data_IF_116722598733
#
_entry.id   IF_116722598733
#
_cell.length_a   1.000
_cell.length_b   1.000
_cell.length_c   1.000
_cell.angle_alpha   90.00
_cell.angle_beta   90.00
_cell.angle_gamma   90.00
#
_symmetry.space_group_name_H-M   'P 1'
#
loop_
_entity.id
_entity.type
_entity.pdbx_description
1 polymer ?
#
# COMPACT_ATOMS: atom_id res chain seq x y z
N UNK A 1 -18.20 -71.14 -44.51
CA UNK A 1 -17.17 -70.74 -45.54
C UNK A 1 -16.92 -69.06 -45.28
N UNK A 2 -16.38 -68.26 -44.58
CA UNK A 2 -16.37 -66.88 -43.86
C UNK A 2 -14.80 -66.46 -44.86
N UNK A 3 -14.60 -65.71 -45.36
CA UNK A 3 -13.73 -64.94 -46.10
C UNK A 3 -12.91 -63.82 -45.31
N UNK A 4 -11.75 -64.16 -44.29
CA UNK A 4 -10.99 -62.99 -43.62
C UNK A 4 -10.41 -61.90 -44.68
N UNK A 5 -10.91 -60.53 -44.67
CA UNK A 5 -10.59 -59.14 -45.23
C UNK A 5 -9.40 -58.96 -44.08
N UNK A 6 -8.14 -58.76 -44.85
CA UNK A 6 -7.10 -57.75 -44.57
C UNK A 6 -7.11 -56.68 -44.76
N UNK A 7 -7.01 -55.68 -43.63
CA UNK A 7 -7.08 -54.33 -43.56
C UNK A 7 -5.93 -53.86 -43.43
N UNK A 8 -5.22 -53.12 -43.96
CA UNK A 8 -3.96 -52.88 -44.19
C UNK A 8 -3.50 -51.26 -42.96
N UNK A 9 -2.99 -51.01 -42.48
CA UNK A 9 -2.48 -50.04 -41.42
C UNK A 9 -1.76 -49.05 -41.92
N UNK A 10 -2.41 -47.74 -42.28
CA UNK A 10 -1.71 -46.30 -42.55
C UNK A 10 -1.04 -45.78 -41.75
N UNK A 11 0.69 -45.65 -41.13
CA UNK A 11 0.86 -45.24 -40.62
C UNK A 11 1.15 -43.34 -40.90
N UNK A 12 0.68 -42.72 -39.85
CA UNK A 12 0.66 -40.66 -40.54
C UNK A 12 1.91 -40.75 -40.44
N UNK A 13 2.35 -40.22 -41.17
CA UNK A 13 3.35 -39.56 -41.67
C UNK A 13 3.80 -37.86 -40.46
N UNK A 14 4.81 -37.88 -39.84
CA UNK A 14 5.22 -36.56 -38.94
C UNK A 14 4.98 -35.54 -40.75
N UNK A 15 4.56 -33.96 -40.02
CA UNK A 15 4.98 -33.11 -40.52
C UNK A 15 6.16 -32.67 -40.43
N UNK A 16 6.54 -31.83 -41.77
CA UNK A 16 7.97 -31.51 -41.76
C UNK A 16 8.44 -30.24 -41.46
N UNK A 17 9.90 -30.23 -40.56
CA UNK A 17 10.05 -29.16 -39.56
C UNK A 17 10.58 -28.28 -41.04
N UNK A 18 10.09 -26.88 -40.75
CA UNK A 18 11.25 -25.94 -40.92
C UNK A 18 10.16 -24.60 -40.88
N UNK A 19 10.34 -23.59 -39.86
CA UNK A 19 10.84 -22.15 -39.64
C UNK A 19 11.62 -21.67 -38.84
N UNK A 20 13.00 -21.32 -39.32
CA UNK A 20 13.92 -21.01 -38.42
C UNK A 20 13.57 -19.91 -37.65
N UNK A 21 12.93 -19.78 -36.30
CA UNK A 21 12.87 -18.78 -35.22
C UNK A 21 14.40 -18.28 -35.84
N UNK A 22 14.48 -16.59 -35.72
CA UNK A 22 15.02 -15.66 -35.41
C UNK A 22 15.92 -16.34 -33.88
N UNK A 23 17.29 -16.44 -34.12
CA UNK A 23 17.99 -16.48 -32.87
C UNK A 23 17.99 -15.70 -31.65
N UNK A 24 16.98 -16.46 -30.58
CA UNK A 24 17.04 -15.74 -29.66
C UNK A 24 18.06 -15.49 -29.07
N UNK A 25 18.99 -14.60 -28.60
CA UNK A 25 20.06 -14.51 -27.71
C UNK A 25 19.99 -14.94 -26.33
N UNK A 26 19.81 -16.54 -25.96
CA UNK A 26 19.76 -16.65 -24.59
C UNK A 26 21.04 -16.85 -23.64
N UNK A 27 21.61 -15.52 -24.22
CA UNK A 27 23.03 -15.03 -23.18
C UNK A 27 22.33 -14.33 -22.08
N UNK A 28 22.53 -15.48 -20.68
CA UNK A 28 21.34 -14.47 -19.99
C UNK A 28 22.87 -12.99 -19.76
N UNK A 29 21.95 -11.92 -19.46
CA UNK A 29 22.94 -10.37 -19.25
C UNK A 29 23.63 -11.19 -17.57
N UNK A 30 24.41 -11.66 -17.64
CA UNK A 30 25.17 -11.91 -16.34
C UNK A 30 25.32 -10.03 -16.13
N UNK A 31 24.47 -10.08 -15.36
CA UNK A 31 25.14 -8.84 -14.30
C UNK A 31 26.07 -9.17 -13.60
N UNK A 32 26.98 -8.09 -13.78
CA UNK A 32 28.08 -8.18 -12.66
C UNK A 32 27.47 -8.03 -10.79
N UNK A 33 27.59 -9.35 -10.44
CA UNK A 33 26.84 -9.30 -8.91
C UNK A 33 25.63 -8.94 -8.59
N UNK A 34 24.71 -9.91 -8.19
CA UNK A 34 23.59 -9.49 -7.19
C UNK A 34 22.95 -8.41 -7.96
N UNK A 35 23.06 -7.63 -8.61
CA UNK A 35 22.07 -6.40 -9.05
C UNK A 35 20.49 -6.70 -9.87
N UNK A 36 19.69 -6.48 -8.67
CA UNK A 36 18.49 -6.24 -9.10
C UNK A 36 18.19 -5.38 -11.14
N UNK A 37 17.04 -6.09 -11.91
CA UNK A 37 16.97 -6.05 -12.90
C UNK A 37 15.52 -4.66 -12.64
N UNK A 38 15.80 -3.85 -12.69
CA UNK A 38 14.88 -2.75 -12.84
C UNK A 38 13.93 -2.76 -13.65
N UNK A 39 12.78 -2.84 -13.62
CA UNK A 39 11.59 -2.71 -15.04
C UNK A 39 11.94 -0.91 -15.61
N UNK A 40 12.48 -0.58 -17.16
CA UNK A 40 12.51 0.51 -16.78
C UNK A 40 11.04 1.23 -17.30
N UNK A 41 10.12 0.02 -17.78
CA UNK A 41 9.00 1.11 -18.07
C UNK A 41 7.95 1.21 -16.75
N UNK A 42 7.58 2.12 -16.21
CA UNK A 42 6.81 2.95 -14.99
C UNK A 42 5.97 1.79 -14.78
N UNK A 43 5.56 1.94 -13.37
CA UNK A 43 5.08 1.10 -12.72
C UNK A 43 3.05 1.83 -13.28
N UNK A 44 2.53 0.39 -13.62
CA UNK A 44 1.29 0.45 -14.64
C UNK A 44 0.18 -0.40 -13.22
N UNK A 45 0.19 -0.41 -12.03
CA UNK A 45 -0.78 -0.67 -11.31
C UNK A 45 -2.32 -0.47 -11.86
N UNK A 46 -3.22 -0.74 -12.80
CA UNK A 46 -4.31 -0.07 -13.34
C UNK A 46 -5.39 0.25 -12.17
N UNK A 47 -5.06 -0.88 -10.74
CA UNK A 47 -6.07 -0.55 -9.67
C UNK A 47 -5.53 0.03 -8.43
N UNK A 48 -4.27 0.97 -8.66
CA UNK A 48 -3.29 1.23 -7.32
C UNK A 48 -3.76 2.49 -8.37
N UNK A 49 -4.19 3.45 -8.47
CA UNK A 49 -4.54 4.86 -8.86
C UNK A 49 -3.52 5.98 -7.85
N UNK A 50 -2.07 5.66 -7.83
CA UNK A 50 -0.91 6.89 -7.59
C UNK A 50 -0.46 7.14 -9.72
N UNK A 51 -0.38 8.04 -9.73
CA UNK A 51 0.46 8.90 -10.51
C UNK A 51 2.08 7.64 -10.44
N UNK A 52 2.57 7.26 -11.03
CA UNK A 52 3.82 6.31 -11.27
C UNK A 52 4.71 7.77 -10.39
N UNK A 53 4.99 6.97 -9.35
CA UNK A 53 5.96 7.80 -8.38
C UNK A 53 7.37 8.46 -9.01
N UNK A 54 7.44 9.81 -9.29
CA UNK A 54 8.29 9.96 -9.75
C UNK A 54 9.72 9.29 -9.01
N UNK A 55 10.02 8.98 -7.83
CA UNK A 55 10.74 8.15 -7.29
C UNK A 55 11.62 6.98 -7.86
N UNK A 56 11.28 6.73 -8.80
CA UNK A 56 12.01 5.45 -9.02
C UNK A 56 11.28 4.17 -8.69
N UNK A 57 11.32 3.08 -9.60
CA UNK A 57 11.10 1.97 -9.27
C UNK A 57 12.33 1.38 -8.67
N UNK A 58 11.82 0.65 -7.28
CA UNK A 58 12.95 0.24 -6.19
C UNK A 58 13.35 -1.06 -6.83
N UNK A 59 13.88 -1.93 -6.45
CA UNK A 59 14.76 -3.23 -6.37
C UNK A 59 13.67 -3.73 -4.95
N UNK A 60 13.33 -4.88 -5.39
CA UNK A 60 12.58 -5.85 -4.28
C UNK A 60 13.59 -5.94 -2.89
N UNK A 61 13.67 -5.79 -1.89
CA UNK A 61 14.82 -6.07 -1.25
C UNK A 61 15.14 -7.29 -0.61
N UNK A 62 14.33 -8.20 -1.37
CA UNK A 62 14.55 -9.70 -1.18
C UNK A 62 14.02 -10.30 -2.51
N UNK A 63 14.03 -11.17 -3.05
CA UNK A 63 13.45 -11.94 -4.23
C UNK A 63 12.61 -13.06 -3.48
N UNK A 64 12.71 -13.12 -1.76
CA UNK A 64 12.06 -13.70 -1.30
C UNK A 64 11.61 -15.47 -1.48
N UNK A 65 13.26 -16.11 -1.57
CA UNK A 65 12.94 -17.26 -2.52
C UNK A 65 12.23 -17.50 -3.95
N UNK A 66 11.80 -16.05 -4.47
CA UNK A 66 11.05 -16.30 -5.99
C UNK A 66 12.29 -16.54 -6.88
N UNK A 67 12.20 -17.25 -7.84
CA UNK A 67 13.37 -17.52 -9.06
C UNK A 67 12.35 -17.45 -10.09
N UNK A 68 12.94 -16.13 -10.65
CA UNK A 68 11.98 -15.29 -11.49
C UNK A 68 12.51 -16.30 -13.22
N UNK A 69 13.71 -16.68 -13.19
CA UNK A 69 13.71 -17.42 -14.10
C UNK A 69 13.38 -19.03 -14.70
N UNK A 70 13.01 -19.77 -13.28
CA UNK A 70 11.88 -20.80 -13.05
C UNK A 70 10.61 -20.44 -13.65
N UNK A 71 10.18 -19.11 -13.14
CA UNK A 71 8.75 -18.48 -13.36
C UNK A 71 8.65 -18.61 -14.67
N UNK A 72 10.13 -18.03 -15.49
CA UNK A 72 9.62 -17.93 -16.67
C UNK A 72 10.02 -19.37 -17.58
N UNK A 73 10.55 -20.10 -17.08
CA UNK A 73 10.18 -21.06 -17.94
C UNK A 73 9.41 -22.75 -17.17
N UNK A 74 8.64 -22.29 -15.96
CA UNK A 74 7.19 -23.09 -16.01
C UNK A 74 6.11 -22.08 -16.56
N UNK A 75 6.00 -20.61 -16.47
CA UNK A 75 4.44 -20.02 -16.65
C UNK A 75 4.78 -19.93 -18.90
N UNK A 76 5.98 -20.07 -19.51
CA UNK A 76 5.87 -20.37 -20.99
C UNK A 76 5.71 -18.74 -21.13
N UNK A 77 6.71 -17.91 -19.71
CA UNK A 77 6.84 -16.32 -20.27
C UNK A 77 8.54 -16.30 -21.23
N UNK A 78 8.20 -15.66 -22.48
CA UNK A 78 9.39 -15.38 -22.69
C UNK A 78 10.24 -14.31 -22.45
N UNK A 79 9.95 -13.67 -21.77
CA UNK A 79 11.10 -12.88 -21.01
C UNK A 79 10.84 -11.96 -19.77
N UNK A 80 12.02 -12.24 -18.94
CA UNK A 80 11.65 -11.55 -17.37
C UNK A 80 11.91 -9.96 -17.61
N UNK A 81 11.05 -8.65 -17.54
CA UNK A 81 11.30 -7.79 -17.72
C UNK A 81 12.05 -6.75 -16.65
N UNK A 82 12.22 -7.21 -15.46
CA UNK A 82 12.34 -6.89 -14.49
C UNK A 82 11.35 -7.01 -12.57
N UNK A 83 12.04 -6.48 -11.67
CA UNK A 83 11.08 -5.96 -10.59
C UNK A 83 11.20 -4.95 -9.87
N UNK A 84 10.07 -4.44 -9.24
CA UNK A 84 9.86 -3.36 -8.85
C UNK A 84 8.98 -3.53 -7.37
N UNK A 85 9.44 -3.05 -6.16
CA UNK A 85 8.92 -2.93 -4.95
C UNK A 85 8.06 -1.63 -5.16
N UNK A 86 6.66 -2.34 -4.66
CA UNK A 86 5.51 -1.06 -4.86
C UNK A 86 4.48 -1.34 -3.40
N UNK A 87 3.18 -1.39 -3.72
CA UNK A 87 2.85 -2.23 -2.58
C UNK A 87 3.22 -3.52 -1.97
N UNK A 88 3.25 -4.19 -3.42
CA UNK A 88 4.14 -5.62 -3.08
C UNK A 88 5.62 -6.22 -4.22
N UNK A 89 6.27 -6.52 -4.19
CA UNK A 89 7.05 -7.09 -5.00
C UNK A 89 6.62 -7.56 -6.25
N UNK A 90 6.98 -6.97 -7.50
CA UNK A 90 6.07 -7.40 -8.96
C UNK A 90 7.15 -7.79 -9.51
N UNK A 91 7.09 -9.00 -9.91
CA UNK A 91 7.93 -9.37 -11.10
C UNK A 91 7.04 -9.26 -12.01
N UNK A 92 7.47 -8.70 -13.63
CA UNK A 92 7.40 -8.36 -14.57
C UNK A 92 7.94 -9.56 -15.60
N UNK A 93 6.94 -10.29 -16.68
CA UNK A 93 7.23 -10.90 -17.87
C UNK A 93 6.52 -10.31 -19.00
N UNK A 94 6.73 -10.70 -20.27
CA UNK A 94 6.11 -10.56 -21.60
C UNK A 94 6.38 -12.10 -21.55
N UNK A 95 4.47 -12.93 -21.96
CA UNK A 95 4.54 -14.15 -22.58
C UNK A 95 4.86 -14.12 -24.17
N UNK A 96 4.31 -15.18 -24.55
CA UNK A 96 4.58 -15.72 -26.16
C UNK A 96 3.99 -14.18 -27.16
N UNK A 97 2.46 -13.91 -26.64
CA UNK A 97 1.94 -13.03 -27.30
C UNK A 97 2.42 -11.73 -27.32
N UNK A 98 3.75 -11.26 -26.54
CA UNK A 98 4.40 -10.05 -25.89
C UNK A 98 3.20 -9.38 -25.04
N UNK A 99 2.69 -9.99 -24.46
CA UNK A 99 1.43 -9.51 -23.42
C UNK A 99 2.33 -8.67 -22.20
N UNK A 100 2.15 -7.93 -21.17
CA UNK A 100 2.90 -8.31 -20.08
C UNK A 100 1.81 -8.82 -18.98
N UNK A 101 2.81 -9.67 -18.24
CA UNK A 101 2.22 -10.42 -16.92
C UNK A 101 2.88 -10.07 -16.00
N UNK A 102 1.87 -10.44 -14.64
CA UNK A 102 2.56 -9.95 -13.50
C UNK A 102 2.49 -10.81 -12.44
N UNK A 103 3.58 -11.47 -11.50
CA UNK A 103 3.14 -11.81 -10.77
C UNK A 103 3.97 -11.10 -9.28
N UNK A 104 3.00 -11.47 -8.19
CA UNK A 104 2.69 -10.00 -7.03
C UNK A 104 3.34 -11.33 -5.83
N UNK A 105 4.13 -10.69 -4.72
CA UNK A 105 4.57 -11.43 -3.95
C UNK A 105 4.01 -10.38 -2.81
N UNK A 106 3.31 -10.79 -1.50
CA UNK A 106 3.51 -9.90 -0.85
C UNK A 106 3.79 -10.84 0.78
N UNK A 107 4.53 -9.87 1.49
CA UNK A 107 4.86 -11.05 2.96
C UNK A 107 4.00 -10.47 3.54
N UNK A 108 3.47 -11.45 4.77
CA UNK A 108 3.02 -11.39 5.99
C UNK A 108 4.24 -11.15 7.01
N UNK A 109 4.04 -9.79 7.56
CA UNK A 109 5.09 -9.58 8.84
C UNK A 109 4.30 -9.95 10.17
N UNK A 110 4.90 -10.42 10.90
CA UNK A 110 4.90 -10.91 12.51
C UNK A 110 3.20 -11.93 12.48
N UNK A 111 2.95 -12.34 11.48
CA UNK A 111 1.79 -13.52 11.15
C UNK A 111 2.87 -15.07 11.26
N UNK A 112 2.29 -16.29 11.85
CA UNK A 112 2.96 -17.35 11.82
C UNK A 112 1.79 -17.83 10.50
N UNK A 113 2.23 -18.84 9.52
CA UNK A 113 1.36 -19.86 8.16
C UNK A 113 0.20 -19.45 8.96
N UNK A 114 -0.15 -20.10 10.20
CA UNK A 114 -1.79 -20.32 10.37
C UNK A 114 -2.72 -19.20 10.42
N UNK A 115 -2.39 -18.37 10.74
CA UNK A 115 -2.94 -16.98 11.08
C UNK A 115 -2.77 -16.58 9.35
N UNK A 116 -1.61 -16.36 9.16
CA UNK A 116 -1.87 -15.45 7.35
C UNK A 116 -2.61 -16.48 7.16
N UNK A 117 -2.90 -17.37 6.80
CA UNK A 117 -3.56 -18.43 6.30
C UNK A 117 -5.32 -18.17 6.71
N UNK A 118 -5.48 -18.24 8.04
CA UNK A 118 -6.93 -17.79 8.17
C UNK A 118 -7.09 -16.29 7.57
N UNK A 119 -6.66 -15.42 7.37
CA UNK A 119 -6.60 -14.02 6.84
C UNK A 119 -6.78 -14.14 5.50
N UNK A 120 -5.76 -14.68 4.96
CA UNK A 120 -6.04 -15.23 3.68
C UNK A 120 -7.62 -15.92 3.05
N UNK A 121 -7.99 -16.78 4.09
CA UNK A 121 -9.04 -17.47 3.64
C UNK A 121 -10.42 -16.28 4.25
N UNK A 122 -10.49 -15.05 5.09
CA UNK A 122 -11.14 -14.28 5.42
C UNK A 122 -11.14 -13.12 4.52
N UNK A 123 -10.22 -13.01 4.14
CA UNK A 123 -10.32 -12.21 2.74
C UNK A 123 -11.53 -12.49 1.80
N UNK A 124 -11.15 -13.43 1.26
CA UNK A 124 -11.86 -14.48 0.17
C UNK A 124 -13.32 -14.02 0.23
N UNK A 125 -13.89 -13.89 1.31
CA UNK A 125 -15.60 -13.70 2.12
C UNK A 125 -15.94 -14.91 1.85
N UNK A 126 -17.45 -14.96 1.44
CA UNK A 126 -18.34 -15.71 1.38
C UNK A 126 -18.01 -17.09 0.34
N UNK A 127 -17.33 -16.56 -0.64
CA UNK A 127 -17.13 -17.19 -1.68
C UNK A 127 -15.95 -18.39 -1.20
N UNK A 128 -16.44 -19.32 -0.21
CA UNK A 128 -15.84 -20.44 -0.14
C UNK A 128 -14.61 -20.86 -0.96
N UNK A 129 -13.19 -20.29 -0.90
CA UNK A 129 -12.53 -20.92 -1.95
C UNK A 129 -11.96 -22.71 -1.87
N UNK A 130 -12.18 -23.33 -2.92
CA UNK A 130 -11.52 -24.57 -2.61
C UNK A 130 -10.10 -24.42 -2.24
N UNK A 131 -9.52 -24.34 -1.35
CA UNK A 131 -8.35 -24.70 -0.69
C UNK A 131 -7.90 -25.83 -1.25
N UNK A 132 -7.01 -26.06 -1.61
CA UNK A 132 -6.37 -26.30 -2.87
C UNK A 132 -5.00 -26.72 -1.74
N UNK A 133 -5.05 -27.36 -0.40
CA UNK A 133 -3.75 -27.64 0.28
C UNK A 133 -3.13 -28.75 -0.85
N UNK A 134 -2.26 -28.47 -1.63
CA UNK A 134 -1.26 -28.69 -2.27
C UNK A 134 -0.56 -29.57 -0.86
N UNK A 135 -0.25 -31.26 -1.29
CA UNK A 135 0.20 -32.31 -0.46
C UNK A 135 1.98 -31.71 -0.15
N UNK A 136 2.20 -29.98 -0.84
CA UNK A 136 3.40 -29.40 -0.28
C UNK A 136 3.69 -29.08 1.72
N UNK A 137 4.26 -29.59 2.25
CA UNK A 137 4.66 -29.15 3.45
C UNK A 137 5.24 -27.69 3.32
N UNK A 138 3.86 -26.61 3.99
CA UNK A 138 3.97 -25.03 4.03
C UNK A 138 3.42 -24.64 2.70
N UNK A 139 2.17 -24.98 1.92
CA UNK A 139 2.35 -24.18 0.68
C UNK A 139 0.59 -24.39 0.67
N UNK A 140 -0.37 -23.24 0.93
CA UNK A 140 -2.11 -23.29 0.78
C UNK A 140 -2.19 -22.30 -0.05
N UNK A 141 -2.67 -23.02 -1.26
CA UNK A 141 -3.33 -22.33 -2.05
C UNK A 141 -4.83 -22.13 -2.47
N UNK A 142 -4.93 -21.04 -2.96
CA UNK A 142 -7.03 -20.51 -3.26
C UNK A 142 -7.04 -19.80 -4.44
N UNK A 143 -8.18 -19.95 -5.25
CA UNK A 143 -8.47 -19.02 -6.36
C UNK A 143 -9.55 -18.69 -6.02
N UNK A 144 -9.53 -17.46 -6.81
CA UNK A 144 -11.17 -17.09 -7.22
C UNK A 144 -11.32 -16.36 -8.68
N UNK A 145 -12.31 -16.38 -9.48
CA UNK A 145 -12.61 -16.12 -10.40
C UNK A 145 -11.22 -16.58 -11.40
N UNK A 146 -10.58 -15.32 -11.97
CA UNK A 146 -9.25 -15.21 -12.97
C UNK A 146 -8.16 -15.38 -12.47
N UNK A 147 -7.76 -15.18 -11.18
CA UNK A 147 -7.00 -14.84 -9.77
C UNK A 147 -6.74 -16.16 -9.08
N UNK A 148 -5.47 -16.46 -9.34
CA UNK A 148 -4.94 -17.74 -8.07
C UNK A 148 -3.79 -16.84 -7.22
N UNK A 149 -4.22 -17.63 -5.72
CA UNK A 149 -3.17 -17.18 -4.78
C UNK A 149 -2.32 -18.61 -4.30
N UNK A 150 -0.85 -18.52 -4.06
CA UNK A 150 -0.87 -19.24 -2.63
C UNK A 150 0.00 -18.64 -1.25
N UNK A 151 -0.44 -19.09 -0.32
CA UNK A 151 0.72 -18.69 0.97
C UNK A 151 2.05 -19.55 1.13
N UNK A 152 2.78 -19.40 1.17
CA UNK A 152 4.30 -20.27 0.80
C UNK A 152 4.94 -20.04 2.74
N UNK A 153 5.23 -20.96 3.13
CA UNK A 153 5.70 -20.81 4.34
C UNK A 153 7.18 -20.48 4.51
N UNK A 154 7.88 -20.63 5.21
CA UNK A 154 9.33 -20.23 5.36
C UNK A 154 9.70 -19.11 5.21
N UNK A 155 11.52 -18.73 5.31
CA UNK A 155 11.41 -17.42 5.18
C UNK A 155 10.80 -16.11 6.70
N UNK A 156 11.12 -15.72 7.03
CA UNK A 156 11.00 -14.87 8.49
C UNK A 156 9.49 -14.70 8.57
N UNK A 157 8.74 -14.37 7.38
CA UNK A 157 7.43 -14.59 7.42
C UNK A 157 6.68 -15.48 6.32
N UNK A 158 5.43 -16.01 6.51
CA UNK A 158 4.63 -16.42 5.45
C UNK A 158 4.46 -15.74 4.33
N UNK A 159 4.30 -15.79 2.93
CA UNK A 159 4.54 -14.73 1.56
C UNK A 159 3.45 -15.60 0.82
N UNK A 160 2.95 -14.67 0.36
CA UNK A 160 1.49 -14.68 -0.66
C UNK A 160 1.73 -14.20 -2.29
N UNK A 161 1.90 -15.23 -3.02
CA UNK A 161 2.44 -15.05 -4.18
C UNK A 161 0.94 -14.60 -5.08
N UNK A 162 0.58 -13.72 -5.61
CA UNK A 162 -0.53 -13.94 -6.37
C UNK A 162 -0.47 -13.78 -8.08
N UNK A 163 -1.26 -14.38 -8.94
CA UNK A 163 -1.30 -14.29 -10.50
C UNK A 163 -2.27 -14.76 -11.11
N UNK A 164 -2.59 -14.13 -12.52
CA UNK A 164 -3.19 -14.78 -12.73
C UNK A 164 -3.67 -15.40 -13.87
N UNK A 165 -4.65 -16.37 -14.13
CA UNK A 165 -4.25 -17.97 -14.22
C UNK A 165 -4.55 -17.71 -16.03
N UNK A 166 -4.68 -16.80 -16.88
CA UNK A 166 -4.18 -16.69 -18.05
C UNK A 166 -3.20 -16.37 -17.89
N UNK A 167 -2.15 -15.85 -17.21
CA UNK A 167 -0.28 -15.72 -17.11
C UNK A 167 0.11 -17.12 -17.08
N UNK A 168 -0.55 -17.39 -15.57
CA UNK A 168 0.28 -19.18 -15.49
C UNK A 168 -1.19 -19.69 -14.90
N UNK A 169 -0.85 -20.91 -15.21
CA UNK A 169 -1.86 -22.07 -15.12
C UNK A 169 -1.39 -22.43 -13.33
N UNK A 170 -2.40 -23.17 -13.00
CA UNK A 170 -2.04 -23.60 -11.34
C UNK A 170 -0.92 -24.46 -11.42
N UNK A 171 -1.40 -25.48 -12.06
CA UNK A 171 -0.04 -26.80 -12.91
C UNK A 171 1.34 -26.37 -12.66
N UNK A 172 1.27 -25.53 -13.58
CA UNK A 172 2.73 -24.73 -13.59
C UNK A 172 3.43 -23.86 -13.19
N UNK A 173 2.89 -23.04 -11.88
CA UNK A 173 3.04 -22.65 -10.98
C UNK A 173 3.16 -23.23 -9.91
N UNK A 174 3.08 -24.59 -9.93
CA UNK A 174 3.31 -25.82 -8.80
C UNK A 174 5.08 -25.99 -8.68
N UNK A 175 5.54 -26.13 -9.54
CA UNK A 175 6.74 -26.07 -9.89
C UNK A 175 7.75 -24.72 -9.20
N UNK A 176 6.98 -23.85 -9.21
CA UNK A 176 7.59 -22.28 -8.55
C UNK A 176 7.44 -22.01 -7.13
N UNK A 177 5.79 -22.67 -6.82
CA UNK A 177 5.61 -22.91 -5.54
C UNK A 177 6.73 -23.66 -4.69
N UNK A 178 6.87 -25.09 -4.79
CA UNK A 178 7.75 -26.13 -4.90
C UNK A 178 9.32 -24.98 -4.69
N UNK A 179 9.87 -24.63 -5.21
CA UNK A 179 11.10 -23.72 -5.65
C UNK A 179 11.12 -23.29 -4.03
N UNK A 180 9.75 -22.38 -4.67
CA UNK A 180 9.78 -21.07 -2.60
C UNK A 180 10.05 -21.90 -1.59
N UNK A 181 9.17 -22.63 -1.56
CA UNK A 181 8.91 -23.51 -0.21
C UNK A 181 10.02 -23.99 0.54
N UNK A 182 11.27 -24.70 -0.77
CA UNK A 182 12.58 -25.17 -0.57
C UNK A 182 13.37 -23.85 -0.72
N UNK A 183 13.50 -22.66 -0.69
CA UNK A 183 14.40 -21.98 -0.83
C UNK A 183 14.79 -21.54 0.40
N UNK A 184 16.49 -21.70 0.67
CA UNK A 184 16.88 -21.61 2.19
C UNK A 184 16.76 -20.09 2.63
N UNK A 185 16.48 -19.70 3.91
CA UNK A 185 16.35 -18.76 4.38
C UNK A 185 17.93 -18.21 4.43
N UNK A 186 18.09 -16.63 4.07
CA UNK A 186 19.46 -16.17 4.21
C UNK A 186 19.14 -15.52 5.37
N UNK A 187 20.64 -16.39 6.15
CA UNK A 187 20.71 -15.75 7.29
C UNK A 187 21.05 -14.33 8.35
N UNK A 188 20.96 -13.24 7.43
CA UNK A 188 21.06 -11.77 7.37
C UNK A 188 19.76 -11.06 6.92
N UNK A 189 18.79 -12.01 6.97
CA UNK A 189 17.37 -11.31 6.30
C UNK A 189 16.73 -10.21 7.41
N UNK A 190 16.76 -9.19 7.63
CA UNK A 190 16.48 -8.11 8.70
C UNK A 190 14.72 -8.01 8.13
N UNK A 191 13.78 -8.62 9.25
CA UNK A 191 12.16 -8.58 9.17
C UNK A 191 11.98 -6.68 8.56
N UNK A 192 12.84 -5.78 9.29
CA UNK A 192 12.67 -4.79 9.06
C UNK A 192 12.19 -4.09 7.66
N UNK A 193 13.12 -4.63 6.96
CA UNK A 193 13.17 -4.41 5.92
C UNK A 193 12.64 -4.87 4.67
N UNK A 194 11.67 -5.93 5.01
CA UNK A 194 10.65 -6.45 4.20
C UNK A 194 9.19 -5.39 3.88
N UNK A 195 9.06 -4.48 4.72
CA UNK A 195 8.05 -3.61 4.69
C UNK A 195 7.95 -2.83 3.29
N UNK A 196 7.13 -2.50 2.61
CA UNK A 196 7.49 -1.08 1.66
C UNK A 196 7.39 0.01 2.58
N UNK A 197 8.67 0.29 2.42
CA UNK A 197 8.77 1.92 3.36
C UNK A 197 8.38 2.84 1.96
N UNK A 198 7.26 3.24 3.03
CA UNK A 198 6.62 4.95 2.71
C UNK A 198 7.33 6.07 2.93
N UNK A 199 8.37 6.66 2.03
CA UNK A 199 9.31 7.58 2.01
C UNK A 199 7.99 8.52 1.85
N UNK A 200 7.74 9.60 2.39
CA UNK A 200 6.81 10.45 1.94
C UNK A 200 7.33 11.18 0.72
N UNK A 201 6.18 11.70 0.17
CA UNK A 201 6.33 12.12 -1.09
C UNK A 201 7.44 13.08 -1.49
N UNK A 202 8.10 13.61 -1.68
CA UNK A 202 8.60 15.08 -1.91
C UNK A 202 8.18 15.73 -2.73
N UNK A 203 7.29 17.10 -2.57
CA UNK A 203 6.40 17.59 -2.85
C UNK A 203 6.71 18.11 -4.67
N UNK A 204 6.66 17.46 -5.50
CA UNK A 204 6.31 17.83 -6.83
C UNK A 204 5.67 19.07 -6.92
N UNK A 205 6.02 20.28 -7.97
CA UNK A 205 5.80 21.45 -7.88
C UNK A 205 4.16 21.03 -8.88
N UNK A 206 3.31 21.31 -8.38
CA UNK A 206 1.63 21.16 -9.03
C UNK A 206 1.71 21.57 -9.79
N UNK A 207 1.74 22.17 -11.53
CA UNK A 207 1.67 22.47 -12.61
C UNK A 207 0.12 22.71 -12.61
N UNK A 208 -0.60 23.77 -12.40
CA UNK A 208 -2.24 24.02 -12.62
C UNK A 208 -2.57 23.72 -13.82
N UNK A 209 -3.46 22.58 -14.43
CA UNK A 209 -4.15 22.55 -15.35
C UNK A 209 -5.18 23.29 -15.47
N UNK A 210 -5.30 24.24 -16.92
CA UNK A 210 -6.38 24.91 -17.46
C UNK A 210 -7.61 24.29 -17.78
N UNK A 211 -8.51 24.60 -17.10
CA UNK A 211 -9.88 23.76 -17.47
C UNK A 211 -10.81 24.61 -18.44
N UNK A 212 -10.63 24.07 -19.89
CA UNK A 212 -11.77 24.59 -20.78
C UNK A 212 -13.30 23.96 -20.42
N UNK A 213 -14.21 24.67 -20.17
CA UNK A 213 -15.42 24.88 -19.41
C UNK A 213 -16.54 24.77 -20.87
N UNK A 214 -16.78 23.17 -21.06
CA UNK A 214 -17.51 22.76 -21.34
C UNK A 214 -18.73 22.59 -20.37
N UNK A 215 -20.16 22.43 -20.91
CA UNK A 215 -21.65 23.02 -20.74
C UNK A 215 -22.26 21.70 -19.70
N UNK A 216 -21.41 20.51 -20.34
CA UNK A 216 -21.67 19.06 -19.46
C UNK A 216 -20.70 19.07 -18.53
N UNK A 217 -20.89 19.26 -17.68
CA UNK A 217 -20.47 19.23 -16.23
C UNK A 217 -20.60 17.13 -15.65
N UNK A 218 -19.41 16.83 -15.67
CA UNK A 218 -19.01 15.55 -15.83
C UNK A 218 -18.82 15.99 -14.26
N UNK A 219 -19.38 15.22 -13.19
CA UNK A 219 -19.52 14.94 -11.69
C UNK A 219 -18.46 14.57 -11.73
N UNK A 220 -17.40 14.68 -11.27
CA UNK A 220 -16.07 13.73 -10.70
C UNK A 220 -16.50 13.12 -9.31
N UNK A 221 -16.32 11.97 -9.49
CA UNK A 221 -16.49 11.13 -8.00
C UNK A 221 -15.10 11.37 -7.31
N UNK A 222 -15.34 11.51 -5.86
CA UNK A 222 -14.37 11.30 -4.83
C UNK A 222 -14.62 9.93 -4.08
N UNK A 223 -13.34 9.11 -4.33
CA UNK A 223 -13.37 8.36 -2.86
C UNK A 223 -12.38 8.27 -2.20
N UNK A 224 -13.02 8.23 -1.26
CA UNK A 224 -12.60 8.24 0.24
C UNK A 224 -11.46 6.81 0.57
N UNK A 225 -10.40 7.20 1.36
CA UNK A 225 -9.52 7.83 1.43
C UNK A 225 -9.09 8.56 0.72
N UNK A 226 -8.62 8.03 -0.39
CA UNK A 226 -8.02 8.02 -1.57
C UNK A 226 -7.86 9.90 -2.03
N UNK A 227 -8.99 10.59 -2.28
CA UNK A 227 -9.77 11.64 -3.00
C UNK A 227 -10.09 12.89 -1.91
N UNK A 228 -9.46 12.26 -0.54
CA UNK A 228 -9.81 13.34 0.29
C UNK A 228 -9.36 15.12 0.10
N UNK A 229 -8.30 14.90 -0.70
CA UNK A 229 -7.05 15.84 -0.47
C UNK A 229 -7.63 16.61 -2.29
N UNK A 230 -8.36 16.13 -3.07
CA UNK A 230 -8.69 16.12 -4.26
C UNK A 230 -10.03 17.23 -4.19
N UNK A 231 -10.94 16.68 -3.08
CA UNK A 231 -12.07 17.02 -2.65
C UNK A 231 -11.64 18.40 -1.91
N UNK A 232 -11.01 18.55 -1.13
CA UNK A 232 -10.54 19.94 -0.47
C UNK A 232 -10.31 20.69 -1.05
N UNK A 233 -9.54 20.43 -1.88
CA UNK A 233 -8.58 21.60 -3.24
C UNK A 233 -9.79 22.11 -3.84
N UNK A 234 -10.87 21.24 -4.51
CA UNK A 234 -12.17 21.09 -5.72
C UNK A 234 -12.98 22.18 -4.71
N UNK A 235 -12.72 22.36 -3.44
CA UNK A 235 -13.99 23.01 -2.52
C UNK A 235 -12.61 24.42 -2.13
N UNK A 236 -11.56 24.52 -2.11
CA UNK A 236 -10.98 25.71 -1.50
C UNK A 236 -10.80 26.46 -3.42
N UNK A 237 -11.20 25.71 -4.38
CA UNK A 237 -11.05 26.16 -5.81
C UNK A 237 -12.31 27.02 -6.15
N UNK A 238 -13.36 25.94 -5.66
CA UNK A 238 -14.74 26.99 -5.35
C UNK A 238 -14.82 28.30 -4.46
N UNK A 239 -14.32 28.11 -3.27
CA UNK A 239 -14.04 29.72 -3.14
C UNK A 239 -13.57 30.43 -3.46
N UNK A 240 -12.32 30.20 -4.35
CA UNK A 240 -11.58 30.97 -4.99
C UNK A 240 -12.24 31.56 -5.72
N UNK A 241 -12.81 30.72 -6.65
CA UNK A 241 -13.36 31.31 -8.44
C UNK A 241 -14.70 32.11 -7.76
N UNK A 242 -15.29 31.92 -6.41
CA UNK A 242 -16.38 32.51 -6.08
C UNK A 242 -17.26 31.61 -6.80
N UNK A 243 -17.21 30.08 -6.87
CA UNK A 243 -18.09 29.35 -7.63
C UNK A 243 -19.69 28.57 -7.03
N UNK A 244 -20.26 28.94 -6.44
CA UNK A 244 -20.96 28.74 -4.98
C UNK A 244 -22.32 27.55 -5.82
N UNK A 245 -22.74 27.42 -6.96
CA UNK A 245 -22.74 26.19 -7.60
C UNK A 245 -21.87 24.63 -7.43
N UNK A 246 -20.56 25.12 -7.43
CA UNK A 246 -19.85 24.09 -7.30
C UNK A 246 -19.45 23.51 -5.87
N UNK A 247 -19.47 24.70 -4.97
CA UNK A 247 -19.19 24.64 -3.44
C UNK A 247 -21.03 23.40 -3.31
N UNK A 248 -21.58 23.66 -3.93
CA UNK A 248 -23.00 22.99 -3.68
C UNK A 248 -23.06 21.99 -4.02
N UNK A 249 -22.60 21.59 -4.81
CA UNK A 249 -22.42 20.18 -5.22
C UNK A 249 -21.22 19.53 -4.58
N UNK A 250 -20.24 19.92 -4.11
CA UNK A 250 -19.39 19.32 -3.20
C UNK A 250 -19.69 18.30 -2.20
N UNK A 251 -20.87 19.45 -1.51
CA UNK A 251 -21.92 18.96 -0.31
C UNK A 251 -22.72 18.44 -0.66
N UNK A 252 -23.09 17.48 0.98
CA UNK A 252 -24.48 16.59 1.10
C UNK A 252 -25.82 18.02 1.13
N UNK A 253 -26.53 17.03 1.17
CA UNK A 253 -28.26 18.07 0.83
C UNK A 253 -27.98 18.37 2.12
N UNK A 254 -27.79 17.30 3.46
CA UNK A 254 -27.78 17.24 4.54
C UNK A 254 -26.72 17.92 5.30
N UNK A 255 -25.54 18.66 4.69
CA UNK A 255 -24.66 19.37 5.13
C UNK A 255 -24.77 20.20 6.10
N UNK A 256 -23.62 20.19 7.47
CA UNK A 256 -24.16 21.30 8.38
C UNK A 256 -22.94 22.36 8.19
N UNK A 257 -22.96 23.37 8.93
CA UNK A 257 -21.96 24.47 9.16
C UNK A 257 -21.81 24.88 11.03
N UNK A 258 -20.94 25.29 11.56
CA UNK A 258 -20.88 25.25 13.18
C UNK A 258 -19.32 25.90 13.71
N UNK A 259 -18.81 25.86 14.61
CA UNK A 259 -17.44 26.51 15.02
C UNK A 259 -16.26 24.86 14.82
N UNK A 260 -15.10 24.75 14.75
CA UNK A 260 -14.38 24.25 14.36
C UNK A 260 -14.18 22.93 15.68
N UNK A 261 -15.18 22.39 15.69
CA UNK A 261 -15.38 21.31 16.63
C UNK A 261 -15.97 19.97 16.17
N UNK A 262 -15.54 18.96 16.41
CA UNK A 262 -16.11 17.60 15.70
C UNK A 262 -17.72 17.32 16.38
N UNK A 263 -17.71 17.99 17.86
CA UNK A 263 -19.06 17.94 18.50
C UNK A 263 -20.26 18.73 17.26
N UNK A 264 -19.78 19.44 17.03
CA UNK A 264 -20.60 20.42 16.14
C UNK A 264 -21.40 21.47 16.60
N UNK A 265 -21.07 21.99 17.79
CA UNK A 265 -21.86 22.83 19.05
C UNK A 265 -22.37 23.85 18.15
N UNK A 266 -23.49 23.73 18.29
CA UNK A 266 -24.70 25.17 17.30
C UNK A 266 -24.32 24.87 15.92
N UNK A 267 -24.07 23.50 15.42
CA UNK A 267 -24.34 23.53 13.76
C UNK A 267 -25.48 23.38 13.65
N UNK A 268 -25.66 24.36 12.36
CA UNK A 268 -27.24 24.27 11.83
C UNK A 268 -26.94 23.80 10.11
N UNK A 269 -28.19 23.71 9.71
CA UNK A 269 -28.07 23.13 8.33
C UNK A 269 -26.77 24.43 7.40
N UNK A 270 -26.25 24.12 6.26
CA UNK A 270 -24.96 24.31 5.18
C UNK A 270 -26.37 25.15 4.48
N UNK A 271 -26.90 24.65 4.30
CA UNK A 271 -28.35 25.09 3.02
C UNK A 271 -29.13 25.69 4.06
N UNK A 272 -29.67 27.01 4.63
CA UNK A 272 -30.78 27.58 4.88
C UNK A 272 -31.50 28.59 4.31
N UNK A 273 -32.67 28.70 3.28
CA UNK A 273 -33.35 29.76 2.97
C UNK A 273 -32.16 30.45 2.60
N UNK A 274 -31.10 30.98 2.38
CA UNK A 274 -30.33 31.44 1.55
C UNK A 274 -29.43 30.83 0.62
N UNK A 275 -30.04 29.97 0.23
CA UNK A 275 -29.35 28.73 -0.93
C UNK A 275 -27.60 28.91 -0.42
N UNK A 276 -26.97 28.77 0.67
CA UNK A 276 -26.04 28.33 1.43
C UNK A 276 -24.89 29.47 1.19
N UNK A 277 -25.40 30.58 1.01
CA UNK A 277 -24.39 32.11 0.71
C UNK A 277 -24.12 32.60 1.98
N UNK A 278 -23.92 32.24 2.99
CA UNK A 278 -23.51 32.72 3.95
C UNK A 278 -22.58 31.99 4.54
N UNK A 279 -22.61 30.23 4.59
CA UNK A 279 -22.05 29.15 4.56
C UNK A 279 -20.52 29.33 3.90
N UNK A 280 -20.95 29.39 2.48
CA UNK A 280 -19.88 29.51 1.54
C UNK A 280 -19.08 31.40 1.45
N UNK A 281 -19.54 32.61 1.88
CA UNK A 281 -19.03 33.67 2.24
C UNK A 281 -18.44 33.31 3.32
N UNK A 282 -18.09 32.63 4.57
CA UNK A 282 -17.76 32.03 5.69
C UNK A 282 -16.68 31.39 5.52
N UNK A 283 -17.22 30.25 4.69
CA UNK A 283 -15.40 29.39 4.49
C UNK A 283 -14.64 30.47 3.29
N UNK A 284 -14.96 31.16 2.37
CA UNK A 284 -14.01 31.73 1.49
C UNK A 284 -13.23 32.85 2.47
N UNK A 285 -13.94 33.39 3.19
CA UNK A 285 -13.16 34.14 4.42
C UNK A 285 -12.26 33.68 5.16
N UNK A 286 -12.55 32.07 5.81
CA UNK A 286 -11.48 31.48 6.32
C UNK A 286 -10.68 30.78 5.40
N UNK A 287 -10.54 30.36 4.51
CA UNK A 287 -9.69 30.30 3.12
C UNK A 287 -8.68 31.32 3.37
N UNK A 288 -8.98 32.43 3.51
CA UNK A 288 -7.91 33.31 2.77
C UNK A 288 -7.24 34.04 4.31
N UNK A 289 -7.91 33.86 4.88
CA UNK A 289 -7.33 34.02 6.73
C UNK A 289 -6.09 32.75 6.53
N UNK A 290 -6.48 31.74 6.92
CA UNK A 290 -5.69 30.23 6.22
C UNK A 290 -4.32 30.61 5.36
N UNK A 291 -5.03 31.35 4.11
CA UNK A 291 -3.74 31.12 3.11
C UNK A 291 -3.44 30.19 2.38
N UNK A 292 -2.47 30.00 1.39
CA UNK A 292 -2.15 28.93 0.67
C UNK A 292 -1.85 27.75 1.52
N UNK A 293 -2.16 27.35 2.91
CA UNK A 293 -1.72 26.18 3.39
C UNK A 293 -2.50 24.84 3.11
N UNK A 294 -1.45 23.72 2.90
CA UNK A 294 -2.65 22.44 2.89
C UNK A 294 -3.43 21.96 3.13
N UNK A 295 -4.30 21.12 3.83
CA UNK A 295 -5.49 21.00 4.11
C UNK A 295 -4.38 19.64 4.94
N UNK A 296 -4.50 19.44 6.05
CA UNK A 296 -3.98 18.46 6.93
C UNK A 296 -5.23 17.15 6.91
N UNK A 297 -4.88 15.89 6.31
CA UNK A 297 -6.08 14.79 6.83
C UNK A 297 -5.22 14.01 7.71
N UNK A 298 -5.95 13.77 9.17
CA UNK A 298 -5.38 12.70 10.05
C UNK A 298 -5.20 11.65 9.88
N UNK A 299 -4.57 10.73 9.72
CA UNK A 299 -3.90 9.59 9.39
C UNK A 299 -4.96 8.17 10.42
N UNK A 300 -5.66 8.01 10.01
CA UNK A 300 -6.86 6.68 10.54
C UNK A 300 -6.32 5.46 10.83
N UNK A 301 -7.05 4.48 11.74
CA UNK A 301 -6.48 2.96 11.59
C UNK A 301 -6.93 2.32 10.80
N UNK A 302 -6.28 1.35 9.97
CA UNK A 302 -6.65 1.12 8.37
C UNK A 302 -7.97 -0.04 8.76
N UNK A 303 -7.85 -0.58 9.83
CA UNK A 303 -9.20 -1.24 10.39
C UNK A 303 -10.99 -0.11 9.91
N UNK A 304 -10.65 1.23 10.40
CA UNK A 304 -11.44 2.17 9.83
C UNK A 304 -11.96 1.96 8.14
N UNK A 305 -10.63 2.02 7.48
CA UNK A 305 -10.97 2.54 5.88
C UNK A 305 -12.02 2.16 5.67
N UNK A 306 -12.73 0.53 5.67
CA UNK A 306 -13.99 0.28 5.07
C UNK A 306 -15.03 1.05 5.74
N UNK A 307 -15.06 1.64 7.07
CA UNK A 307 -16.28 2.14 7.36
C UNK A 307 -16.44 3.60 7.04
N UNK A 308 -15.18 4.25 6.96
CA UNK A 308 -14.98 5.74 5.78
C UNK A 308 -15.36 5.48 4.51
N UNK A 309 -15.01 4.72 3.82
CA UNK A 309 -15.06 4.37 2.56
C UNK A 309 -16.73 4.10 2.33
N UNK A 310 -17.34 3.51 3.46
CA UNK A 310 -19.00 3.38 3.33
C UNK A 310 -19.47 4.23 3.94
N UNK A 311 -18.93 5.55 4.05
CA UNK A 311 -19.76 6.49 4.70
C UNK A 311 -20.16 6.38 6.53
N UNK A 312 -19.74 5.26 6.61
CA UNK A 312 -20.04 4.75 8.14
C UNK A 312 -19.68 5.31 9.16
N UNK A 313 -18.49 6.10 8.97
CA UNK A 313 -17.53 7.38 9.70
C UNK A 313 -17.27 8.57 8.95
N UNK A 314 -17.13 9.70 9.44
CA UNK A 314 -16.68 10.56 8.90
C UNK A 314 -14.74 10.57 8.84
N UNK A 315 -14.64 10.93 7.12
CA UNK A 315 -13.00 11.18 7.31
C UNK A 315 -12.39 13.06 8.12
N UNK A 316 -12.18 13.26 8.23
CA UNK A 316 -11.78 14.73 8.81
C UNK A 316 -10.52 15.12 8.76
N UNK A 317 -10.93 16.55 8.09
CA UNK A 317 -9.50 17.30 7.33
C UNK A 317 -9.39 18.41 8.20
N UNK A 318 -8.82 19.25 7.97
CA UNK A 318 -8.26 20.45 9.11
C UNK A 318 -7.32 21.73 8.06
N UNK A 319 -7.53 22.46 8.12
CA UNK A 319 -6.76 23.80 8.13
C UNK A 319 -6.04 24.45 9.29
N UNK A 320 -5.20 24.89 9.49
CA UNK A 320 -4.76 25.69 10.70
C UNK A 320 -3.87 27.40 10.38
N UNK A 321 -4.15 27.90 10.77
CA UNK A 321 -3.32 29.51 11.18
C UNK A 321 -1.55 28.58 11.55
N UNK A 322 -0.75 29.36 11.67
CA UNK A 322 0.22 29.56 11.85
C UNK A 322 0.85 29.41 13.83
N UNK A 323 -0.19 30.08 14.14
CA UNK A 323 -0.36 30.69 15.67
C UNK A 323 -0.76 29.13 15.86
N UNK A 324 -2.37 28.26 15.31
CA UNK A 324 -2.80 27.15 15.85
C UNK A 324 -4.38 27.93 15.97
N UNK A 325 -4.55 29.16 16.56
CA UNK A 325 -5.50 29.84 16.57
C UNK A 325 -6.95 29.11 15.87
N UNK A 326 -6.28 29.93 14.19
CA UNK A 326 -7.50 29.56 13.79
C UNK A 326 -7.98 28.12 13.23
N UNK A 327 -8.42 27.75 12.39
CA UNK A 327 -8.98 26.34 12.36
C UNK A 327 -10.03 26.39 11.40
N UNK A 328 -10.09 25.50 10.34
CA UNK A 328 -11.32 25.04 9.60
C UNK A 328 -11.64 23.42 9.16
N UNK A 329 -12.17 22.73 9.86
CA UNK A 329 -11.97 21.59 10.20
C UNK A 329 -13.19 21.54 9.23
N UNK A 330 -13.31 20.03 8.32
CA UNK A 330 -14.22 19.61 7.48
C UNK A 330 -14.25 18.04 7.20
N UNK A 331 -15.30 17.65 7.99
CA UNK A 331 -15.97 16.16 7.51
C UNK A 331 -16.07 15.91 6.40
N UNK A 332 -15.66 14.85 5.90
CA UNK A 332 -16.07 14.09 4.40
C UNK A 332 -16.53 12.94 4.67
N UNK A 333 -17.50 12.23 4.00
CA UNK A 333 -18.54 10.98 4.03
C UNK A 333 -18.41 9.94 2.82
N UNK A 334 -18.30 9.16 2.69
CA UNK A 334 -18.56 8.20 1.74
C UNK A 334 -19.37 7.99 1.54
N UNK A 335 -20.13 7.44 0.08
CA UNK A 335 -20.96 7.01 -0.10
C UNK A 335 -21.03 6.88 -1.45
N UNK A 336 -22.22 5.36 -1.60
CA UNK A 336 -22.58 5.06 -3.11
C UNK A 336 -23.44 5.62 -3.65
N UNK A 337 -23.07 5.95 -5.13
CA UNK A 337 -24.17 6.28 -6.07
C UNK A 337 -24.01 5.54 -7.06
N UNK A 338 -25.25 5.30 -7.68
CA UNK A 338 -25.25 4.12 -8.62
C UNK A 338 -24.43 3.22 -8.82
N UNK A 339 -23.50 2.68 -7.71
CA UNK A 339 -22.87 1.92 -7.40
C UNK A 339 -21.81 2.05 -7.11
N UNK A 340 -21.24 3.54 -7.40
CA UNK A 340 -19.99 4.02 -7.40
C UNK A 340 -19.49 5.02 -5.76
N UNK A 341 -18.25 4.81 -5.81
CA UNK A 341 -17.63 5.54 -4.52
C UNK A 341 -17.76 6.82 -4.88
N UNK A 342 -18.36 7.56 -3.80
CA UNK A 342 -18.16 8.69 -4.05
C UNK A 342 -18.50 9.91 -2.38
N UNK A 343 -18.10 10.85 -2.93
CA UNK A 343 -17.61 11.31 -1.36
C UNK A 343 -17.89 13.22 -1.30
N UNK A 344 -18.62 13.53 -0.19
CA UNK A 344 -19.06 14.60 -0.35
C UNK A 344 -18.95 15.36 1.21
N UNK A 345 -19.07 16.75 1.63
CA UNK A 345 -18.59 17.27 2.50
C UNK A 345 -20.28 17.03 3.27
N UNK A 346 -19.78 16.73 4.56
CA UNK A 346 -21.03 16.27 5.75
C UNK A 346 -20.92 17.95 6.71
N UNK A 347 -19.28 18.29 7.20
CA UNK A 347 -19.76 19.02 7.75
C UNK A 347 -18.28 20.40 7.64
N UNK A 348 -19.10 21.55 8.29
CA UNK A 348 -17.59 22.54 7.85
C UNK A 348 -17.42 23.31 9.58
N UNK A 349 -16.62 23.31 9.87
CA UNK A 349 -16.37 23.99 11.21
C UNK A 349 -15.34 25.24 11.04
N UNK A 350 -15.98 25.89 11.16
CA UNK A 350 -15.25 27.39 10.98
C UNK A 350 -15.35 28.83 12.28
N UNK A 351 -14.44 29.56 12.67
CA UNK A 351 -14.77 30.35 12.98
C UNK A 351 -15.48 31.76 12.09
N UNK A 352 -16.55 31.98 12.71
CA UNK A 352 -16.58 33.71 11.14
C UNK A 352 -15.47 34.77 11.29
N UNK A 353 -14.65 34.77 12.50
CA UNK A 353 -13.37 35.50 12.86
C UNK A 353 -12.42 35.53 13.72
N UNK A 354 -11.15 35.49 12.86
CA UNK A 354 -10.26 34.89 13.85
C UNK A 354 -10.14 35.00 15.06
N UNK A 355 -9.78 33.68 15.86
CA UNK A 355 -9.80 33.80 17.45
C UNK A 355 -8.38 34.84 17.76
N UNK A 356 -8.49 35.44 18.64
CA UNK A 356 -7.19 36.08 19.44
C UNK A 356 -6.63 35.07 20.34
N UNK A 357 -7.42 33.89 21.21
CA UNK A 357 -6.94 33.56 22.04
C UNK A 357 -7.59 31.92 21.87
N UNK A 358 -7.34 30.76 22.25
CA UNK A 358 -8.07 29.51 22.26
C UNK A 358 -9.29 29.24 22.85
N UNK A 359 -10.41 28.92 22.00
CA UNK A 359 -11.58 29.04 22.37
C UNK A 359 -11.92 27.94 23.58
N UNK A 360 -12.44 28.15 24.46
CA UNK A 360 -12.88 27.26 25.99
C UNK A 360 -14.69 27.39 25.48
N UNK A 361 -15.20 26.11 25.30
CA UNK A 361 -16.65 26.29 25.17
C UNK A 361 -17.08 25.89 26.56
N UNK A 362 -17.66 26.24 27.63
CA UNK A 362 -18.09 25.73 28.75
C UNK A 362 -18.83 24.70 28.92
N UNK A 363 -19.08 24.21 30.30
CA UNK A 363 -19.58 22.77 30.30
C UNK A 363 -19.16 21.38 29.21
N UNK A 364 -18.79 21.51 28.11
CA UNK A 364 -18.87 21.04 27.44
C UNK A 364 -17.63 19.84 27.31
N UNK A 365 -17.44 18.24 27.36
CA UNK A 365 -16.79 17.77 27.58
C UNK A 365 -15.87 18.11 26.11
N UNK A 366 -14.48 17.56 26.84
CA UNK A 366 -13.05 17.02 26.00
C UNK A 366 -13.80 16.23 24.21
N UNK A 367 -13.70 17.32 23.35
CA UNK A 367 -13.69 16.73 22.33
C UNK A 367 -13.10 15.17 22.06
N UNK A 368 -14.04 14.24 21.43
CA UNK A 368 -13.90 12.96 21.24
C UNK A 368 -12.66 12.59 20.56
N UNK A 369 -11.89 11.59 20.96
CA UNK A 369 -10.88 11.25 19.50
C UNK A 369 -10.80 11.54 18.18
N UNK A 370 -10.17 12.45 17.38
CA UNK A 370 -10.83 11.97 15.85
C UNK A 370 -11.49 10.65 15.05
N UNK A 371 -10.74 9.75 16.00
CA UNK A 371 -11.12 8.44 15.62
C UNK A 371 -11.52 8.02 16.70
N UNK A 372 -12.27 6.68 16.52
CA UNK A 372 -12.30 5.82 18.45
C UNK A 372 -11.34 4.75 17.71
N UNK A 373 -10.62 4.76 18.71
CA UNK A 373 -9.42 3.82 19.01
C UNK A 373 -9.88 2.54 18.94
N UNK A 374 -10.17 1.70 17.89
CA UNK A 374 -10.70 0.30 18.56
C UNK A 374 -9.74 -0.14 19.57
N UNK A 375 -10.83 -0.70 20.43
CA UNK A 375 -9.72 -2.30 21.20
C UNK A 375 -8.21 -2.25 20.62
N UNK A 376 -6.98 -2.53 21.50
CA UNK A 376 -5.78 -2.89 20.79
C UNK A 376 -5.94 -3.98 21.68
N UNK A 377 -5.75 -5.69 21.22
CA UNK A 377 -5.61 -6.63 21.31
C UNK A 377 -3.88 -6.60 21.25
N UNK A 378 -3.06 -6.73 22.26
CA UNK A 378 -1.67 -7.26 22.11
C UNK A 378 -1.23 -8.80 21.66
N UNK A 379 -0.92 -9.05 20.25
CA UNK A 379 -0.40 -10.13 19.66
C UNK A 379 -1.66 -9.78 17.94
N UNK A 380 -2.82 -8.76 17.60
CA UNK A 380 -3.32 -8.74 16.49
C UNK A 380 -1.80 -8.07 15.66
N UNK A 381 -2.56 -8.20 14.46
CA UNK A 381 -1.46 -7.93 13.45
C UNK A 381 -1.50 -6.47 13.21
N UNK A 382 -2.62 -5.73 13.58
CA UNK A 382 -2.75 -4.40 13.18
C UNK A 382 -1.86 -3.50 14.86
N UNK A 383 -1.03 -3.97 15.70
CA UNK A 383 -0.51 -3.60 16.64
C UNK A 383 0.53 -2.63 16.47
N UNK A 384 1.48 -3.36 14.63
CA UNK A 384 2.21 -2.93 14.53
C UNK A 384 2.51 -1.14 14.12
N UNK A 385 1.19 -1.14 13.90
CA UNK A 385 0.47 0.43 13.51
C UNK A 385 0.46 1.29 14.97
N UNK A 386 1.26 0.61 15.85
CA UNK A 386 1.34 1.48 17.17
C UNK A 386 1.95 0.92 18.79
N UNK A 387 3.33 1.28 17.92
CA UNK A 387 4.43 1.08 18.74
C UNK A 387 4.79 1.84 19.80
N UNK A 388 4.92 0.58 21.03
CA UNK A 388 5.21 1.01 22.08
C UNK A 388 4.06 0.99 22.76
N UNK A 389 2.65 0.88 22.65
CA UNK A 389 1.35 0.58 23.31
C UNK A 389 0.91 -0.89 23.82
N UNK A 390 2.03 -1.79 23.12
CA UNK A 390 1.72 -3.19 23.27
C UNK A 390 3.44 -3.31 24.60
N UNK A 391 3.24 -4.26 25.49
CA UNK A 391 5.17 -4.48 25.74
C UNK A 391 5.10 -5.79 24.71
N UNK A 392 6.49 -5.02 24.57
CA UNK A 392 7.65 -5.95 23.92
C UNK A 392 7.31 -7.79 24.77
N UNK A 393 6.84 -8.42 23.57
CA UNK A 393 7.31 -10.11 24.49
C UNK A 393 8.87 -10.13 24.88
N UNK A 394 9.03 -9.54 26.13
CA UNK A 394 10.46 -9.82 26.79
C UNK A 394 10.53 -11.34 27.17
N UNK A 395 9.02 -11.89 26.99
CA UNK A 395 9.21 -13.33 27.33
C UNK A 395 9.79 -14.15 26.48
N UNK A 396 9.54 -13.47 25.14
CA UNK A 396 10.86 -14.47 24.00
C UNK A 396 12.02 -14.75 24.23
N UNK A 397 13.16 -13.46 25.12
CA UNK A 397 14.14 -13.33 25.07
C UNK A 397 15.04 -14.49 26.41
N UNK A 398 13.86 -15.12 26.91
CA UNK A 398 14.67 -15.99 28.15
C UNK A 398 14.55 -17.35 28.18
N UNK A 399 14.53 -17.95 26.93
CA UNK A 399 15.13 -19.48 26.42
C UNK A 399 16.68 -19.56 25.46
N UNK A 400 16.82 -18.36 25.82
CA UNK A 400 18.80 -18.40 25.44
C UNK A 400 19.05 -19.70 26.75
N UNK A 401 18.91 -20.89 26.42
CA UNK A 401 19.40 -21.88 27.44
C UNK A 401 20.76 -22.17 27.09
N UNK A 402 21.45 -22.32 28.15
CA UNK A 402 22.48 -22.70 28.25
C UNK A 402 23.66 -23.39 27.91
N UNK A 403 24.13 -23.25 26.61
CA UNK A 403 25.14 -23.98 25.92
C UNK A 403 26.08 -24.35 27.44
N UNK A 404 26.09 -25.10 27.48
CA UNK A 404 27.34 -25.79 28.49
C UNK A 404 28.36 -26.08 28.00
N UNK A 405 29.46 -25.02 28.66
CA UNK A 405 30.78 -26.07 28.48
C UNK A 405 31.30 -26.59 27.52
N UNK A 406 31.46 -26.05 26.70
CA UNK A 406 32.89 -27.39 25.32
C UNK A 406 34.34 -26.50 25.77
N UNK A 407 34.69 -27.20 26.67
CA UNK A 407 36.14 -27.41 26.84
C UNK A 407 36.78 -27.51 25.52
N UNK A 408 38.01 -26.75 25.64
CA UNK A 408 39.30 -26.78 24.67
C UNK A 408 39.45 -26.24 23.54
N UNK A 409 40.44 -24.92 23.77
CA UNK A 409 41.64 -25.26 23.32
C UNK A 409 42.42 -24.35 23.35
N UNK A 410 43.28 -24.78 23.94
CA UNK A 410 44.58 -23.62 24.08
C UNK A 410 45.53 -23.32 23.22
N UNK A 411 45.48 -21.82 22.67
CA UNK A 411 46.52 -20.94 21.84
C UNK A 411 47.32 -20.07 23.45
N UNK A 412 48.56 -20.54 23.00
CA UNK A 412 49.76 -19.16 23.95
C UNK A 412 50.14 -18.98 21.98
N UNK A 413 51.65 -17.62 22.95
CA UNK A 413 51.40 -16.57 22.80
C UNK A 413 51.94 -15.63 21.62
N UNK A 414 51.33 -14.08 21.64
CA UNK A 414 52.36 -13.73 20.52
C UNK A 414 52.34 -11.87 21.90
N UNK A 415 54.07 -11.88 20.97
CA UNK A 415 54.52 -10.82 21.87
C UNK A 415 54.85 -9.49 21.66
N UNK A 416 54.93 -8.59 22.37
CA UNK A 416 55.55 -7.32 22.79
C UNK A 416 55.84 -6.50 21.23
N UNK A 417 54.75 -5.78 20.64
CA UNK A 417 55.89 -5.26 20.09
C UNK A 417 54.52 -3.46 20.09
N UNK A 418 55.62 -2.51 20.59
CA UNK A 418 55.92 -1.82 19.85
C UNK A 418 54.90 -0.36 20.71
N UNK A 419 56.04 0.42 21.81
CA UNK A 419 56.12 1.87 21.85
C UNK A 419 56.01 2.86 20.29
N UNK A 420 54.84 3.84 20.43
CA UNK A 420 54.38 4.50 19.20
C UNK A 420 53.97 5.71 20.14
N UNK A 421 54.83 6.85 20.66
CA UNK A 421 54.75 8.15 21.13
C UNK A 421 54.09 8.85 20.07
N UNK A 422 53.18 9.32 20.00
CA UNK A 422 52.78 10.69 19.38
C UNK A 422 52.15 12.04 19.57
N UNK A 423 52.94 12.76 20.81
CA UNK A 423 52.14 13.84 20.91
C UNK A 423 52.06 14.80 19.96
N UNK A 424 51.27 15.58 19.51
CA UNK A 424 50.81 16.72 18.58
C UNK A 424 49.61 17.24 19.25
N UNK A 425 49.86 18.83 19.57
CA UNK A 425 48.95 20.23 19.86
C UNK A 425 47.73 19.84 19.39
N UNK A 426 46.61 20.07 20.03
CA UNK A 426 46.51 21.61 20.68
C UNK A 426 45.77 22.60 20.09
N UNK A 427 44.44 23.01 20.42
CA UNK A 427 44.12 24.33 20.29
C UNK A 427 42.59 24.48 21.40
N UNK A 428 43.11 25.77 22.32
CA UNK A 428 41.92 25.99 23.13
C UNK A 428 41.59 26.86 21.66
N UNK A 429 39.79 27.64 22.01
CA UNK A 429 39.30 28.99 22.15
C UNK A 429 37.82 28.59 22.24
N UNK A 430 37.16 28.87 23.00
CA UNK A 430 35.82 30.01 23.24
C UNK A 430 36.08 30.94 23.34
N UNK A 431 35.78 32.21 23.68
CA UNK A 431 33.97 32.44 23.07
C UNK A 431 33.78 33.81 22.78
N UNK A 432 32.20 33.85 22.40
CA UNK A 432 31.47 34.97 22.36
C UNK A 432 30.17 34.74 21.90
#
# INVERSE_FOLDING_TARGET
MAAISTLSACHPQAPASRDVAPAISNTPQQTDEGGCLLDPEAPRDPDIDGEPRSDGARCCVSDYGFDPQLALRSCGFTTYLGESEELACVHRFRDSEGRLRELRLTSFADLDFSRALALQVSGLGAASPDLDALELAGVARSSHADRSWALVDGWPSPRRLGWDRDACSDEAMSSVLQAMAAAPVEADFDLHDALPRWSSPTPAASEARTVETSESATTVAYTLPRDARALLDALAAAAETEDRRAFLALSRPDARMGLPDRRQPGARALVSGDEGSEAFAALRSSLQRLGARPPICPRFDRRLRAAITRGELPMWCLWASEDGLDLLIVALRGQVVDGEADARIEYIGLFPEAPRKPLRLPGEPPAPPIYPLPPLHCGDPHTVDYPGLCPSSEDDEEDGGDEEDGDGDELPPEDDYGDGDSQVAGNSSTPS
#
